data_IF_582760624084
#
_entry.id   IF_582760624084
#
_cell.length_a   1.000
_cell.length_b   1.000
_cell.length_c   1.000
_cell.angle_alpha   90.00
_cell.angle_beta   90.00
_cell.angle_gamma   90.00
#
_symmetry.space_group_name_H-M   'P 1'
#
loop_
_entity.id
_entity.type
_entity.pdbx_description
1 polymer ?
#
# COMPACT_ATOMS: atom_id res chain seq x y z
N UNK A 1 -15.60 11.67 -10.87
CA UNK A 1 -15.64 10.94 -10.71
C UNK A 1 -17.66 10.78 -10.19
N UNK A 2 -18.38 9.92 -10.91
CA UNK A 2 -19.67 9.91 -10.94
C UNK A 2 -19.84 9.42 -9.09
N UNK A 3 -18.94 8.04 -9.00
CA UNK A 3 -19.30 7.50 -7.57
C UNK A 3 -18.63 8.06 -6.32
N UNK A 4 -17.98 9.70 -6.26
CA UNK A 4 -17.52 10.19 -4.96
C UNK A 4 -18.07 10.42 -4.18
N UNK A 5 -19.48 10.70 -4.42
CA UNK A 5 -20.26 11.07 -3.92
C UNK A 5 -21.05 9.81 -2.63
N UNK A 6 -21.54 8.73 -3.56
CA UNK A 6 -21.61 7.29 -2.69
C UNK A 6 -20.04 7.17 -1.88
N UNK A 7 -19.25 7.33 -2.15
CA UNK A 7 -17.63 6.73 -1.61
C UNK A 7 -17.52 7.59 -0.19
N UNK A 8 -18.07 9.10 -0.49
CA UNK A 8 -18.22 9.88 0.94
C UNK A 8 -19.19 9.37 2.08
N UNK A 9 -20.20 9.18 0.97
CA UNK A 9 -21.24 8.51 1.99
C UNK A 9 -20.90 6.95 2.90
N UNK A 10 -20.48 6.16 1.94
CA UNK A 10 -19.66 4.88 3.19
C UNK A 10 -18.10 5.33 3.71
N UNK A 11 -17.77 6.30 3.41
CA UNK A 11 -16.30 6.93 4.44
C UNK A 11 -17.26 7.42 5.55
N UNK A 12 -18.18 8.14 5.69
CA UNK A 12 -19.25 8.52 6.45
C UNK A 12 -19.70 7.71 7.56
N UNK A 13 -20.37 6.33 7.10
CA UNK A 13 -21.37 5.69 7.71
C UNK A 13 -20.61 4.33 8.08
N UNK A 14 -19.74 4.01 7.13
CA UNK A 14 -18.86 2.82 7.10
C UNK A 14 -17.86 2.92 6.87
N UNK A 15 -16.89 3.50 7.68
CA UNK A 15 -15.60 3.94 7.33
C UNK A 15 -14.61 2.59 7.40
N UNK A 16 -14.67 1.29 8.55
CA UNK A 16 -13.79 -0.01 8.48
C UNK A 16 -14.07 -0.06 7.06
N UNK A 17 -14.83 -0.32 6.57
CA UNK A 17 -15.28 -1.10 5.21
C UNK A 17 -14.32 -0.74 4.10
N UNK A 18 -14.08 0.45 4.42
CA UNK A 18 -13.29 1.10 2.98
C UNK A 18 -11.66 0.98 3.48
N UNK A 19 -11.60 1.35 4.68
CA UNK A 19 -9.92 1.73 5.02
C UNK A 19 -9.09 0.78 4.46
N UNK A 20 -9.35 -0.27 4.47
CA UNK A 20 -8.11 -1.61 3.49
C UNK A 20 -8.26 -1.61 2.08
N UNK A 21 -9.43 -1.77 1.71
CA UNK A 21 -9.32 -1.29 0.38
C UNK A 21 -8.89 -0.02 -0.63
N UNK A 22 -9.14 0.78 0.28
CA UNK A 22 -8.39 2.36 -0.20
C UNK A 22 -7.23 2.26 0.16
N UNK A 23 -6.64 1.72 1.38
CA UNK A 23 -5.40 1.95 1.59
C UNK A 23 -4.77 1.18 0.33
N UNK A 24 -4.73 -0.12 0.19
CA UNK A 24 -4.17 -0.89 -1.01
C UNK A 24 -4.03 -0.26 -2.54
N UNK A 25 -5.39 0.70 -2.89
CA UNK A 25 -5.64 1.19 -4.62
C UNK A 25 -5.12 2.64 -4.44
N UNK A 26 -5.39 3.46 -2.83
CA UNK A 26 -4.66 4.88 -2.88
C UNK A 26 -3.45 5.14 -3.65
N UNK A 27 -2.07 4.36 -3.71
CA UNK A 27 -0.87 4.76 -3.88
C UNK A 27 -1.34 4.32 -5.91
N UNK A 28 -1.85 3.29 -6.13
CA UNK A 28 -2.16 3.37 -7.65
C UNK A 28 -3.19 4.48 -7.92
N UNK A 29 -4.06 4.82 -7.47
CA UNK A 29 -4.99 5.78 -7.78
C UNK A 29 -4.04 7.14 -7.65
N UNK A 30 -3.09 7.49 -6.77
CA UNK A 30 -2.60 8.58 -7.08
C UNK A 30 -1.75 9.05 -8.22
N UNK A 31 -0.69 7.59 -8.53
CA UNK A 31 0.15 8.06 -9.81
C UNK A 31 -1.03 7.78 -11.07
N UNK A 32 -1.79 7.31 -11.12
CA UNK A 32 -2.68 6.90 -12.49
C UNK A 32 -3.75 8.01 -12.95
N UNK A 33 -3.86 8.93 -11.87
CA UNK A 33 -4.64 10.55 -12.42
C UNK A 33 -4.07 11.66 -12.32
N UNK A 34 -4.32 12.57 -13.66
CA UNK A 34 -3.94 13.55 -13.95
C UNK A 34 -4.88 14.77 -13.55
N UNK A 35 -6.23 14.22 -13.45
CA UNK A 35 -7.54 14.98 -12.91
C UNK A 35 -6.70 15.73 -11.35
N UNK A 36 -6.94 17.11 -11.47
CA UNK A 36 -6.69 17.57 -10.38
C UNK A 36 -7.86 17.72 -9.28
N UNK A 37 -8.81 17.35 -9.48
CA UNK A 37 -10.49 17.66 -8.65
C UNK A 37 -10.17 16.19 -8.25
N UNK A 38 -10.08 15.22 -9.09
CA UNK A 38 -9.81 13.73 -8.13
C UNK A 38 -8.74 13.53 -7.33
N UNK A 39 -7.64 14.15 -7.63
CA UNK A 39 -6.77 14.36 -6.55
C UNK A 39 -7.04 15.05 -5.31
N UNK A 40 -7.62 16.01 -5.38
CA UNK A 40 -8.61 16.55 -4.20
C UNK A 40 -9.33 15.83 -3.44
N UNK A 41 -10.20 15.11 -3.92
CA UNK A 41 -11.38 14.57 -3.42
C UNK A 41 -10.05 12.96 -2.69
N UNK A 42 -9.81 12.39 -3.67
CA UNK A 42 -8.55 11.28 -2.76
C UNK A 42 -8.20 11.42 -1.69
N UNK A 43 -7.39 13.23 -1.57
CA UNK A 43 -6.96 13.66 -0.30
C UNK A 43 -7.99 13.53 0.93
N UNK A 44 -8.92 14.16 0.24
CA UNK A 44 -10.05 14.20 1.38
C UNK A 44 -10.45 13.26 2.00
N UNK A 45 -10.59 11.98 1.34
CA UNK A 45 -11.07 10.57 1.77
C UNK A 45 -9.77 10.16 2.72
N UNK A 46 -8.49 10.26 2.25
CA UNK A 46 -7.88 9.64 3.09
C UNK A 46 -7.36 10.09 3.89
N UNK A 47 -7.76 11.78 4.35
CA UNK A 47 -7.67 12.53 5.66
C UNK A 47 -8.48 11.97 6.45
N UNK A 48 -10.11 11.49 5.80
CA UNK A 48 -11.28 10.89 6.85
C UNK A 48 -10.90 9.69 7.29
N UNK A 49 -10.07 8.95 6.68
CA UNK A 49 -9.74 7.65 7.14
C UNK A 49 -8.46 7.27 8.00
N UNK A 50 -7.76 8.53 8.41
CA UNK A 50 -6.35 8.29 8.55
C UNK A 50 -6.72 8.24 10.19
N UNK A 51 -7.84 8.29 11.13
CA UNK A 51 -8.68 7.79 12.33
C UNK A 51 -8.77 6.72 12.60
N UNK A 52 -8.62 5.68 10.88
CA UNK A 52 -9.07 3.95 11.34
C UNK A 52 -7.44 3.40 10.75
N UNK A 53 -6.92 4.07 9.93
CA UNK A 53 -5.91 3.80 9.17
C UNK A 53 -4.95 3.07 10.50
N UNK A 54 -4.35 3.41 11.40
CA UNK A 54 -3.83 2.85 12.40
C UNK A 54 -4.01 1.75 13.23
N UNK A 55 -4.99 1.68 13.28
CA UNK A 55 -5.91 0.14 13.80
C UNK A 55 -5.81 -0.80 12.58
N UNK A 56 -6.04 -0.49 11.59
CA UNK A 56 -5.68 -1.51 10.32
C UNK A 56 -4.31 -1.69 10.04
N UNK A 57 -3.36 -0.65 10.57
CA UNK A 57 -2.28 -1.06 10.46
C UNK A 57 -1.40 -2.12 11.06
N UNK A 58 -1.69 -1.89 12.62
CA UNK A 58 -1.09 -2.78 13.77
C UNK A 58 -1.76 -3.62 13.41
N UNK A 59 -3.47 -4.31 13.01
CA UNK A 59 -3.89 -5.36 12.69
C UNK A 59 -2.77 -6.10 11.62
N UNK A 60 -2.57 -5.36 10.68
CA UNK A 60 -2.16 -6.18 9.67
C UNK A 60 -0.90 -6.40 10.27
N UNK A 61 -0.28 -5.44 10.72
CA UNK A 61 1.62 -5.76 11.74
C UNK A 61 1.19 -7.02 12.27
N UNK A 62 0.53 -7.33 13.46
CA UNK A 62 0.19 -8.33 13.97
C UNK A 62 -0.27 -9.70 13.04
N UNK A 63 -0.81 -8.93 12.00
CA UNK A 63 -0.96 -10.87 10.82
C UNK A 63 -0.07 -11.20 10.42
N UNK A 64 1.15 -10.22 9.74
CA UNK A 64 2.30 -10.37 9.30
C UNK A 64 3.47 -11.70 10.34
N UNK A 65 3.30 -10.78 11.60
CA UNK A 65 3.81 -11.56 12.72
C UNK A 65 3.49 -12.97 12.75
N UNK A 66 2.31 -13.46 12.33
CA UNK A 66 2.02 -14.98 12.69
C UNK A 66 2.50 -15.52 11.30
N UNK A 67 2.98 -15.75 10.31
CA UNK A 67 3.55 -16.22 9.69
C UNK A 67 4.97 -15.60 9.12
N UNK A 68 6.00 -15.80 9.74
CA UNK A 68 7.13 -15.29 9.53
C UNK A 68 7.72 -16.21 8.87
N UNK A 69 7.29 -17.20 7.98
CA UNK A 69 8.19 -18.03 7.48
C UNK A 69 7.77 -17.60 5.83
N UNK A 70 6.46 -17.21 5.38
CA UNK A 70 6.17 -16.54 4.24
C UNK A 70 6.57 -15.34 3.75
N UNK A 71 7.13 -14.19 5.08
CA UNK A 71 7.52 -13.18 4.70
C UNK A 71 9.44 -13.34 4.28
N UNK A 72 10.15 -14.47 5.08
CA UNK A 72 11.51 -15.15 4.70
C UNK A 72 11.49 -15.62 3.25
N UNK A 73 10.67 -16.40 2.80
CA UNK A 73 9.98 -17.30 1.29
C UNK A 73 9.98 -15.83 0.30
N UNK A 74 9.28 -14.95 0.70
CA UNK A 74 9.03 -13.65 0.00
C UNK A 74 10.24 -12.95 0.00
N UNK A 75 11.21 -12.75 0.93
CA UNK A 75 12.61 -12.16 0.82
C UNK A 75 13.42 -12.94 0.03
N UNK A 76 13.36 -14.02 -0.15
CA UNK A 76 14.62 -15.04 -0.65
C UNK A 76 14.04 -15.17 -2.26
N UNK A 77 12.51 -14.90 -2.82
CA UNK A 77 12.35 -14.31 -3.92
C UNK A 77 12.35 -12.97 -4.68
N UNK A 78 12.64 -12.31 -4.14
CA UNK A 78 12.91 -10.95 -4.34
C UNK A 78 14.37 -10.51 -4.37
N UNK A 79 14.95 -11.13 -2.94
CA UNK A 79 16.26 -11.51 -3.31
C UNK A 79 17.28 -12.67 -4.78
N UNK A 80 16.16 -13.55 -5.07
CA UNK A 80 16.58 -14.34 -6.60
C UNK A 80 16.71 -13.53 -7.33
N UNK A 81 15.38 -12.81 -7.51
CA UNK A 81 15.03 -11.53 -9.12
C UNK A 81 15.86 -10.49 -9.19
N UNK A 82 16.15 -10.04 -7.97
CA UNK A 82 17.17 -8.83 -8.29
C UNK A 82 18.32 -9.38 -8.42
N UNK A 83 19.12 -10.72 -7.83
CA UNK A 83 20.19 -11.22 -8.44
C UNK A 83 20.55 -12.18 -9.80
N UNK A 84 19.31 -12.06 -10.46
CA UNK A 84 19.15 -13.01 -11.44
C UNK A 84 18.87 -12.06 -12.66
N UNK A 85 18.64 -10.86 -12.35
CA UNK A 85 18.53 -9.58 -13.12
C UNK A 85 19.78 -9.31 -13.92
N UNK A 86 20.12 -8.96 -14.71
CA UNK A 86 21.88 -8.51 -16.21
C UNK A 86 22.15 -7.78 -14.81
N UNK A 87 23.65 -7.86 -15.32
CA UNK A 87 24.49 -6.94 -14.32
C UNK A 87 24.71 -5.80 -14.73
N UNK A 88 23.75 -5.18 -15.79
CA UNK A 88 24.03 -3.87 -16.05
C UNK A 88 22.79 -3.31 -15.69
N UNK A 89 21.75 -3.95 -15.43
CA UNK A 89 20.69 -3.30 -14.67
C UNK A 89 20.26 -3.63 -13.28
N UNK A 90 21.11 -3.92 -12.74
CA UNK A 90 20.92 -4.70 -11.62
C UNK A 90 21.21 -3.34 -10.25
N UNK A 91 19.84 -2.41 -10.17
CA UNK A 91 19.73 -1.54 -9.02
C UNK A 91 20.68 -2.28 -7.66
N UNK A 92 22.21 -1.52 -7.69
CA UNK A 92 22.45 -2.30 -6.20
C UNK A 92 22.11 -1.86 -4.66
N UNK A 93 21.65 -0.21 -5.40
CA UNK A 93 21.07 0.48 -4.28
C UNK A 93 20.06 -0.45 -3.51
N UNK A 94 19.17 -0.52 -4.66
CA UNK A 94 17.65 -1.44 -3.79
C UNK A 94 18.15 -2.44 -3.34
N UNK A 95 19.38 -3.02 -4.15
CA UNK A 95 19.99 -4.66 -3.54
C UNK A 95 20.37 -4.65 -1.95
N UNK A 96 21.13 -3.56 -1.90
CA UNK A 96 22.07 -3.26 -0.27
C UNK A 96 20.41 -3.19 0.41
N UNK A 97 19.86 -2.47 0.16
CA UNK A 97 18.60 -2.09 0.95
C UNK A 97 17.91 -3.25 1.25
N UNK A 98 17.66 -4.46 0.19
CA UNK A 98 16.78 -5.55 0.63
C UNK A 98 17.51 -6.30 1.64
N UNK A 99 18.83 -6.20 1.63
CA UNK A 99 20.02 -7.00 2.19
C UNK A 99 19.51 -6.79 4.07
N UNK A 100 19.43 -5.21 4.02
CA UNK A 100 19.26 -4.96 5.79
C UNK A 100 17.55 -4.79 6.33
N UNK A 101 16.85 -5.58 5.46
CA UNK A 101 15.82 -5.83 5.70
C UNK A 101 15.52 -6.74 6.56
N UNK A 102 16.25 -8.09 7.02
CA UNK A 102 16.55 -9.35 7.43
C UNK A 102 18.24 -9.57 8.04
#
# INVERSE_FOLDING_TARGET
LKLYPLIEQIVKFYPQSIVYPFKLSYETLQYSTNDSTLKHNLEIIRQKLDRHTLLVNEFIQALNQLNPQHEYENWCKELYQLLTNDRNIRDINKLKTHLKKF
#
